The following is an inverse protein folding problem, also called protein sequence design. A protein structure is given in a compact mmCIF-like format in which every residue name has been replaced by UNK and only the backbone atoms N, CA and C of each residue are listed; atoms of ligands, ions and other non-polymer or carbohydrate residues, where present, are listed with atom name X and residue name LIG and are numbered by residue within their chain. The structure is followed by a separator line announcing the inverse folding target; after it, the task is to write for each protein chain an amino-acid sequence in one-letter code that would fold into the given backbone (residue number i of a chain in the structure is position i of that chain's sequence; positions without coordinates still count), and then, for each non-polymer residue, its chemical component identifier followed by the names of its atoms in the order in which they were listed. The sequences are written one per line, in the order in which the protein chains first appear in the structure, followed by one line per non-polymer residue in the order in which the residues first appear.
data_IF_247982318333
#
_entry.id   IF_247982318333
#
_cell.length_a   1.000
_cell.length_b   1.000
_cell.length_c   1.000
_cell.angle_alpha   90.00
_cell.angle_beta   90.00
_cell.angle_gamma   90.00
#
_symmetry.space_group_name_H-M   'P 1'
#
loop_
_entity.id
_entity.type
_entity.pdbx_description
1 polymer ?
#
# COMPACT_ATOMS: atom_id res chain seq x y z
N UNK A 1 -12.55 -25.95 25.39
CA UNK A 1 -11.13 -25.43 25.04
C UNK A 1 -10.93 -24.91 23.72
N UNK A 2 -10.24 -23.40 24.05
CA UNK A 2 -10.10 -23.05 22.54
C UNK A 2 -8.65 -23.46 22.12
N UNK A 3 -8.66 -24.16 20.87
CA UNK A 3 -6.96 -24.66 20.37
C UNK A 3 -5.96 -23.94 19.79
N UNK A 4 -6.58 -23.12 19.11
CA UNK A 4 -5.95 -21.76 18.54
C UNK A 4 -6.78 -20.05 18.71
N UNK A 5 -6.01 -19.34 18.21
CA UNK A 5 -6.89 -17.79 18.16
C UNK A 5 -6.29 -17.35 16.95
N UNK A 6 -6.36 -16.60 16.05
CA UNK A 6 -5.77 -15.64 15.13
C UNK A 6 -5.38 -14.08 15.73
N UNK A 7 -4.25 -13.76 15.29
CA UNK A 7 -3.63 -12.57 15.74
C UNK A 7 -4.28 -11.43 15.28
N UNK A 8 -5.01 -10.63 16.85
CA UNK A 8 -6.19 -9.49 16.28
C UNK A 8 -5.26 -8.16 16.86
N UNK A 9 -5.03 -8.23 18.04
CA UNK A 9 -4.11 -6.57 18.67
C UNK A 9 -3.52 -5.49 17.39
N UNK A 10 -2.85 -6.31 17.20
CA UNK A 10 -1.98 -5.49 16.11
C UNK A 10 -2.84 -4.98 14.65
N UNK A 11 -3.50 -5.63 13.74
CA UNK A 11 -4.54 -5.33 13.39
C UNK A 11 -5.21 -4.28 13.66
N UNK A 12 -6.10 -5.02 14.50
CA UNK A 12 -7.04 -3.64 15.41
C UNK A 12 -6.23 -2.28 15.73
N UNK A 13 -4.87 -2.00 16.29
CA UNK A 13 -3.83 -0.99 15.79
C UNK A 13 -4.20 -0.31 15.08
N UNK A 14 -3.81 -0.69 13.92
CA UNK A 14 -3.36 -0.39 12.33
C UNK A 14 -5.08 0.12 11.97
N UNK A 15 -6.39 -0.92 11.83
CA UNK A 15 -7.60 -0.41 11.50
C UNK A 15 -7.99 0.99 12.39
N UNK A 16 -7.67 0.70 13.54
CA UNK A 16 -7.86 2.26 14.43
C UNK A 16 -7.03 3.16 13.65
N UNK A 17 -6.25 3.31 13.58
CA UNK A 17 -5.66 4.40 12.57
C UNK A 17 -5.57 4.78 11.36
N UNK A 18 -6.48 3.48 10.67
CA UNK A 18 -6.14 3.77 9.62
C UNK A 18 -8.63 4.85 9.48
N UNK A 19 -9.08 4.30 10.33
CA UNK A 19 -10.36 5.33 10.78
C UNK A 19 -10.24 6.44 11.12
N UNK A 20 -9.23 6.88 12.11
CA UNK A 20 -8.91 8.43 12.07
C UNK A 20 -8.81 8.54 11.14
N UNK A 21 -7.47 8.88 10.46
CA UNK A 21 -7.33 9.38 9.31
C UNK A 21 -8.39 8.93 8.04
N UNK A 22 -9.22 8.42 8.54
CA UNK A 22 -10.43 8.34 7.43
C UNK A 22 -9.69 7.65 6.25
N UNK A 23 -9.10 6.94 5.94
CA UNK A 23 -7.97 6.16 4.99
C UNK A 23 -9.07 5.61 4.12
N UNK A 24 -9.54 4.74 4.79
CA UNK A 24 -11.16 4.22 3.59
C UNK A 24 -11.85 5.16 2.28
N UNK A 25 -12.49 5.77 3.26
CA UNK A 25 -12.72 7.01 2.11
C UNK A 25 -12.59 7.57 1.52
N UNK A 26 -10.67 7.70 1.60
CA UNK A 26 -9.73 8.37 0.47
C UNK A 26 -9.92 7.12 -0.21
N UNK A 27 -9.60 6.26 -0.25
CA UNK A 27 -9.51 5.03 -1.57
C UNK A 27 -10.61 5.36 -1.83
N UNK A 28 -11.69 4.96 -1.71
CA UNK A 28 -13.20 5.38 -2.23
C UNK A 28 -14.28 5.21 -1.03
N UNK A 29 -15.12 6.52 -1.68
CA UNK A 29 -16.16 6.91 -0.84
C UNK A 29 -17.43 5.92 -0.57
N UNK A 30 -17.71 4.77 -1.91
CA UNK A 30 -18.57 3.69 -1.49
C UNK A 30 -17.82 2.76 -1.14
N UNK A 31 -18.68 1.62 -0.42
CA UNK A 31 -17.77 0.34 -0.17
C UNK A 31 -17.88 -0.59 -1.65
N UNK A 32 -16.85 -0.80 -1.41
CA UNK A 32 -16.56 -1.80 -2.55
C UNK A 32 -15.75 -3.06 -2.72
N UNK A 33 -15.72 -4.05 -3.16
CA UNK A 33 -14.71 -5.37 -3.28
C UNK A 33 -12.98 -5.10 -3.16
N UNK A 34 -12.93 -4.28 -4.33
CA UNK A 34 -11.61 -3.44 -4.34
C UNK A 34 -11.36 -2.51 -3.49
N UNK A 35 -12.32 -1.38 -2.55
CA UNK A 35 -11.52 -0.51 -1.79
C UNK A 35 -11.27 -1.27 -0.41
N UNK A 36 -12.10 -2.40 0.10
CA UNK A 36 -11.49 -3.24 0.92
C UNK A 36 -10.41 -3.55 0.55
N UNK A 37 -9.77 -4.70 -0.40
CA UNK A 37 -8.97 -5.01 -0.57
C UNK A 37 -7.57 -4.38 -1.03
N UNK A 38 -7.87 -3.36 -1.19
CA UNK A 38 -6.59 -1.93 -1.03
C UNK A 38 -6.28 -1.77 0.29
N UNK A 39 -7.51 -1.18 1.05
CA UNK A 39 -7.40 -1.39 2.89
C UNK A 39 -6.56 -2.58 3.14
N UNK A 40 -6.97 -3.86 2.69
CA UNK A 40 -6.25 -5.23 3.39
C UNK A 40 -5.00 -5.19 2.98
N UNK A 41 -4.41 -5.16 1.94
CA UNK A 41 -2.84 -4.58 1.39
C UNK A 41 -2.01 -3.41 1.87
N UNK A 42 -2.94 -2.43 2.21
CA UNK A 42 -1.84 -1.71 3.08
C UNK A 42 -1.92 -1.47 4.37
N UNK A 43 -2.90 -2.33 4.97
CA UNK A 43 -3.16 -2.64 6.27
C UNK A 43 -1.58 -3.71 6.10
N UNK A 44 -1.39 -4.98 5.52
CA UNK A 44 -0.83 -6.04 5.63
C UNK A 44 0.69 -5.54 5.51
N UNK A 45 1.03 -4.04 4.45
CA UNK A 45 2.18 -3.47 4.12
C UNK A 45 2.50 -3.18 5.38
N UNK A 46 1.90 -2.78 6.19
CA UNK A 46 2.62 -1.95 7.75
C UNK A 46 2.46 -3.10 8.37
N UNK A 47 2.28 -4.19 8.82
CA UNK A 47 1.73 -5.12 9.79
C UNK A 47 2.82 -6.28 9.30
N UNK A 48 2.97 -6.52 8.04
CA UNK A 48 4.00 -7.89 7.66
C UNK A 48 4.22 -7.68 5.94
N UNK A 49 5.16 -6.37 5.86
CA UNK A 49 5.31 -6.38 4.62
C UNK A 49 6.49 -7.34 3.50
N UNK A 50 5.25 -8.34 2.55
CA UNK A 50 5.52 -9.23 1.78
C UNK A 50 4.70 -9.16 0.50
N UNK A 51 5.13 -10.03 -0.35
CA UNK A 51 5.15 -10.45 -1.68
C UNK A 51 3.16 -10.28 -1.44
N UNK A 52 2.52 -10.27 -2.92
CA UNK A 52 1.31 -10.35 -2.77
C UNK A 52 0.96 -12.19 -2.67
N UNK A 53 0.98 -12.96 -3.02
CA UNK A 53 1.06 -14.08 -2.57
C UNK A 53 1.10 -14.90 -1.29
N UNK A 54 2.38 -14.12 -0.88
CA UNK A 54 2.85 -14.33 0.78
C UNK A 54 1.58 -13.35 1.37
N UNK A 55 0.84 -12.33 1.74
CA UNK A 55 0.47 -11.37 1.59
C UNK A 55 -1.39 -12.30 2.16
N UNK A 56 -1.57 -12.72 0.67
CA UNK A 56 -2.98 -13.71 1.06
C UNK A 56 -2.96 -14.94 1.77
N UNK A 57 -1.41 -15.41 1.72
CA UNK A 57 -1.53 -16.67 2.68
C UNK A 57 -1.70 -15.95 4.45
N UNK A 58 -0.54 -15.46 4.68
CA UNK A 58 -0.51 -14.44 5.80
C UNK A 58 -1.84 -14.35 6.64
N UNK A 59 -2.71 -13.41 5.87
CA UNK A 59 -4.32 -13.36 5.93
C UNK A 59 -4.71 -14.37 7.13
N UNK A 60 -4.75 -15.32 6.79
CA UNK A 60 -5.51 -16.60 7.71
C UNK A 60 -4.61 -16.79 9.17
N UNK A 61 -3.68 -16.00 9.27
CA UNK A 61 -3.47 -16.33 10.51
C UNK A 61 -3.77 -14.94 11.05
N UNK A 62 -4.66 -14.17 10.91
CA UNK A 62 -4.78 -12.54 11.46
C UNK A 62 -6.67 -12.38 11.38
N UNK A 63 -6.98 -11.55 12.17
CA UNK A 63 -8.27 -11.19 11.80
C UNK A 63 -8.72 -10.49 10.73
N UNK A 64 -7.67 -10.14 9.76
CA UNK A 64 -7.77 -8.23 9.28
C UNK A 64 -8.27 -9.02 7.69
N UNK A 65 -8.43 -10.14 7.63
CA UNK A 65 -9.24 -10.38 6.07
C UNK A 65 -11.20 -10.76 6.41
N UNK A 66 -11.20 -11.54 7.37
CA UNK A 66 -12.66 -11.01 8.17
C UNK A 66 -13.11 -10.03 8.50
N UNK A 67 -12.37 -9.05 9.05
CA UNK A 67 -12.71 -7.50 8.91
C UNK A 67 -12.75 -6.89 8.18
N UNK A 68 -12.05 -7.76 6.80
CA UNK A 68 -12.61 -6.99 5.21
C UNK A 68 -13.08 -7.50 4.48
N UNK A 69 -13.54 -8.99 4.79
CA UNK A 69 -14.64 -9.60 4.04
C UNK A 69 -13.79 -9.72 2.93
N UNK A 70 -12.44 -10.07 2.64
CA UNK A 70 -11.36 -10.37 1.59
C UNK A 70 -10.59 -12.23 1.72
N UNK A 71 -11.26 -12.99 2.90
CA UNK A 71 -11.18 -13.85 3.23
C UNK A 71 -10.75 -15.33 2.02
N UNK A 72 -11.43 -14.96 1.08
CA UNK A 72 -11.11 -15.73 -0.30
C UNK A 72 -10.02 -14.59 -1.36
N UNK A 73 -9.45 -14.25 -1.34
CA UNK A 73 -8.75 -13.44 -2.27
C UNK A 73 -7.79 -13.95 -2.54
N UNK A 74 -7.62 -13.58 -3.93
CA UNK A 74 -6.24 -14.74 -4.11
C UNK A 74 -5.14 -13.31 -4.73
N UNK A 75 -4.01 -13.68 -4.91
CA UNK A 75 -2.71 -12.84 -5.25
C UNK A 75 -3.69 -12.22 -6.86
N UNK A 76 -4.25 -12.65 -7.41
CA UNK A 76 -4.36 -12.10 -8.69
C UNK A 76 -5.61 -10.77 -8.62
N UNK A 77 -6.52 -11.03 -7.65
CA UNK A 77 -7.67 -9.78 -7.24
C UNK A 77 -6.68 -8.79 -6.57
N UNK A 78 -5.22 -9.36 -5.95
CA UNK A 78 -4.70 -7.91 -5.41
C UNK A 78 -3.99 -7.61 -6.62
N UNK A 79 -3.75 -8.37 -7.72
CA UNK A 79 -3.22 -7.13 -8.91
C UNK A 79 -4.49 -6.57 -9.40
N UNK A 80 -5.42 -7.13 -9.70
CA UNK A 80 -6.83 -6.27 -9.96
C UNK A 80 -6.97 -5.31 -9.25
N UNK A 81 -7.10 -5.24 -7.99
CA UNK A 81 -7.65 -4.43 -7.06
C UNK A 81 -6.02 -3.10 -7.12
N UNK A 82 -4.99 -3.01 -7.66
CA UNK A 82 -4.00 -2.45 -8.00
C UNK A 82 -4.54 -1.75 -9.18
N UNK A 83 -4.71 -2.25 -10.35
CA UNK A 83 -5.18 -1.69 -11.29
C UNK A 83 -6.29 -0.74 -11.06
N UNK A 84 -7.38 -0.71 -10.68
CA UNK A 84 -8.37 -0.39 -10.01
C UNK A 84 -7.94 1.12 -9.49
N UNK A 85 -6.69 0.95 -8.44
CA UNK A 85 -6.49 1.81 -7.53
C UNK A 85 -5.94 3.07 -8.53
N UNK A 86 -4.86 2.31 -9.17
CA UNK A 86 -3.94 3.10 -10.40
C UNK A 86 -5.39 4.52 -11.22
N UNK A 87 -6.18 3.90 -11.25
CA UNK A 87 -7.36 4.49 -12.22
C UNK A 87 -7.59 5.57 -11.28
N UNK A 88 -7.65 5.13 -9.70
CA UNK A 88 -8.29 6.68 -8.60
C UNK A 88 -6.96 7.33 -8.16
N UNK A 89 -5.75 7.34 -8.65
CA UNK A 89 -4.43 8.18 -8.47
C UNK A 89 -4.84 9.58 -7.99
N UNK A 90 -5.43 10.29 -9.34
CA UNK A 90 -5.34 11.32 -9.45
C UNK A 90 -6.52 12.06 -8.53
N UNK A 91 -7.58 11.11 -8.07
CA UNK A 91 -8.74 11.62 -7.27
C UNK A 91 -8.55 11.04 -5.84
N UNK A 92 -7.17 10.57 -5.33
CA UNK A 92 -7.10 10.41 -4.29
C UNK A 92 -6.10 11.72 -4.20
N UNK A 93 -5.10 11.81 -4.60
CA UNK A 93 -4.10 12.65 -4.66
C UNK A 93 -4.84 14.14 -4.45
N UNK A 94 -5.75 14.89 -5.17
CA UNK A 94 -6.78 15.75 -4.69
C UNK A 94 -7.14 15.82 -3.42
N UNK A 95 -7.83 14.46 -3.43
CA UNK A 95 -8.12 14.65 -1.58
C UNK A 95 -7.37 14.70 -0.80
N UNK A 96 -5.83 14.49 -0.73
CA UNK A 96 -4.96 14.23 -0.11
C UNK A 96 -4.33 16.13 -0.42
N UNK A 97 -4.43 16.40 -1.16
CA UNK A 97 -4.11 18.13 -1.24
C UNK A 97 -4.64 18.94 -1.00
N UNK A 98 -6.27 18.74 -0.72
CA UNK A 98 -7.39 19.91 -0.08
C UNK A 98 -7.56 19.34 1.36
N UNK A 99 -6.78 18.07 2.17
CA UNK A 99 -6.63 17.70 3.27
C UNK A 99 -4.98 18.43 3.93
N UNK A 100 -4.31 18.77 3.09
CA UNK A 100 -2.87 19.27 4.11
C UNK A 100 -2.30 20.27 3.23
N UNK A 101 -2.71 20.41 2.03
CA UNK A 101 -1.90 21.55 0.94
C UNK A 101 -3.24 23.03 1.78
N UNK A 102 -2.65 23.86 2.04
CA UNK A 102 -3.11 25.40 1.62
C UNK A 102 -1.88 26.80 1.03
N UNK A 103 -2.69 27.49 0.36
CA UNK A 103 -2.03 28.34 -0.70
C UNK A 103 -1.29 29.66 0.43
N UNK A 104 0.23 29.25 0.09
CA UNK A 104 1.14 30.06 0.79
C UNK A 104 1.50 28.95 1.85
N UNK A 105 1.42 27.89 2.09
CA UNK A 105 1.47 26.91 3.07
C UNK A 105 3.11 26.17 2.83
N UNK A 106 4.12 25.55 3.64
CA UNK A 106 4.64 25.33 3.74
C UNK A 106 4.97 24.09 3.18
N UNK A 107 5.65 22.91 2.12
CA UNK A 107 5.66 21.62 1.50
C UNK A 107 7.03 21.11 1.70
N UNK A 108 7.41 20.30 2.93
CA UNK A 108 8.48 19.53 3.15
C UNK A 108 8.91 18.65 2.36
N UNK A 109 9.59 18.16 1.21
CA UNK A 109 9.63 17.12 0.40
C UNK A 109 10.96 16.82 0.97
N UNK A 110 11.14 15.61 0.88
CA UNK A 110 12.45 14.66 0.54
C UNK A 110 12.47 13.98 -0.72
N UNK A 111 14.09 13.94 -1.12
CA UNK A 111 14.40 13.59 -2.44
C UNK A 111 15.16 12.46 -2.78
N UNK A 112 14.66 11.31 -2.33
CA UNK A 112 15.42 9.93 -2.79
C UNK A 112 15.84 10.03 -4.00
N UNK A 113 16.64 9.52 -4.02
CA UNK A 113 17.24 9.27 -5.56
C UNK A 113 18.03 7.68 -5.94
N UNK A 114 17.27 6.92 -6.61
CA UNK A 114 17.55 5.58 -6.50
C UNK A 114 18.54 5.54 -7.97
N UNK A 115 18.91 4.18 -8.16
CA UNK A 115 19.87 4.01 -9.71
C UNK A 115 19.98 2.11 -9.57
N UNK A 116 20.25 1.99 -10.39
CA UNK A 116 19.88 0.31 -10.94
C UNK A 116 21.67 0.32 -10.95
N UNK A 117 22.09 -0.84 -10.80
CA UNK A 117 23.81 -1.45 -10.68
C UNK A 117 23.02 -2.83 -11.26
N UNK A 118 23.83 -3.39 -12.79
CA UNK A 118 23.78 -4.25 -13.25
C UNK A 118 24.04 -4.42 -15.32
N UNK A 119 24.16 -5.25 -15.51
CA UNK A 119 24.40 -5.82 -17.08
C UNK A 119 23.26 -6.14 -17.73
N UNK A 120 22.16 -6.81 -17.02
CA UNK A 120 21.44 -7.96 -18.31
C UNK A 120 20.72 -7.34 -18.23
N UNK A 121 19.41 -6.38 -17.90
CA UNK A 121 18.36 -5.30 -18.18
C UNK A 121 18.55 -4.38 -19.08
N UNK A 122 18.22 -4.21 -20.29
CA UNK A 122 18.11 -3.12 -21.04
C UNK A 122 17.45 -1.79 -20.34
N UNK A 123 16.22 -2.15 -19.86
CA UNK A 123 15.22 -1.32 -19.09
C UNK A 123 16.47 -0.86 -17.70
N UNK A 124 17.79 -1.88 -17.39
CA UNK A 124 18.38 -0.75 -16.08
C UNK A 124 19.40 -0.13 -16.82
N UNK A 125 19.79 -0.08 -18.30
CA UNK A 125 20.52 1.20 -18.42
C UNK A 125 20.98 2.28 -18.23
N UNK A 126 22.48 2.23 -17.78
CA UNK A 126 22.28 3.76 -17.19
C UNK A 126 22.07 4.71 -17.76
N UNK A 127 20.73 5.50 -16.20
CA UNK A 127 20.29 6.63 -16.80
C UNK A 127 20.74 7.62 -15.78
N UNK A 128 20.08 8.87 -15.86
CA UNK A 128 20.97 10.07 -15.22
C UNK A 128 20.81 10.12 -14.01
N UNK A 129 21.64 9.69 -12.88
CA UNK A 129 21.92 9.73 -11.57
C UNK A 129 21.91 10.89 -11.18
N UNK A 130 21.04 11.26 -10.40
CA UNK A 130 20.75 12.99 -9.89
C UNK A 130 22.28 13.64 -8.68
N UNK A 131 22.75 12.33 -8.06
CA UNK A 131 23.55 12.30 -7.15
C UNK A 131 24.71 12.61 -7.94
N UNK A 132 25.24 12.33 -9.22
CA UNK A 132 26.14 12.94 -9.78
C UNK A 132 27.56 11.37 -9.69
N UNK A 133 26.89 10.60 -9.04
CA UNK A 133 27.56 9.50 -8.92
C UNK A 133 28.28 8.86 -10.23
N UNK A 134 29.68 9.22 -10.61
CA UNK A 134 30.59 8.60 -11.50
C UNK A 134 31.38 7.70 -11.11
N UNK A 135 31.40 6.60 -12.62
CA UNK A 135 31.68 5.41 -11.98
C UNK A 135 31.93 4.03 -11.29
N UNK A 136 30.76 3.30 -11.29
CA UNK A 136 30.82 2.09 -10.79
C UNK A 136 30.18 1.54 -12.35
N UNK A 137 31.38 0.75 -12.17
CA UNK A 137 31.69 -0.59 -13.50
C UNK A 137 30.73 -1.70 -13.17
#
# INVERSE_FOLDING_TARGET
DVSSSQHHGHVQAVRMAMRRLHFEDLIATRHTRERDLVVAMVAARILQPESKLATTRWWGATTLADDLHVEDATEDDLYQAMDWLVKRQGRIEKKLAARHLKEGGLVLYDLSSSYFEGEACPLAARGHNRDGKKGKR
#
